data_IF_954687574389
#
_entry.id   IF_954687574389
#
_cell.length_a   1.000
_cell.length_b   1.000
_cell.length_c   1.000
_cell.angle_alpha   90.00
_cell.angle_beta   90.00
_cell.angle_gamma   90.00
#
_symmetry.space_group_name_H-M   'P 1'
#
loop_
_entity.id
_entity.type
_entity.pdbx_description
1 polymer ?
#
# COMPACT_ATOMS: atom_id res chain seq x y z
N UNK A 1 -17.74 -18.32 -0.38
CA UNK A 1 -16.30 -18.36 -0.73
C UNK A 1 -16.11 -18.37 0.76
N UNK A 2 -14.41 -19.53 0.65
CA UNK A 2 -14.27 -19.90 2.20
C UNK A 2 -13.52 -18.50 2.65
N UNK A 3 -13.66 -18.17 4.00
CA UNK A 3 -13.45 -17.41 4.93
C UNK A 3 -11.64 -17.74 4.68
N UNK A 4 -11.06 -16.67 4.19
CA UNK A 4 -9.53 -17.20 3.90
C UNK A 4 -8.83 -16.12 5.83
N UNK A 5 -8.17 -16.72 6.02
CA UNK A 5 -7.45 -17.10 8.06
C UNK A 5 -6.47 -15.38 7.09
N UNK A 6 -6.57 -14.46 8.44
CA UNK A 6 -5.73 -13.06 8.12
C UNK A 6 -4.41 -13.63 8.62
N UNK A 7 -2.94 -12.88 7.91
CA UNK A 7 -1.83 -13.34 8.33
C UNK A 7 -1.22 -12.32 8.93
N UNK A 8 -1.88 -12.36 10.91
CA UNK A 8 -1.64 -11.61 11.46
C UNK A 8 -0.34 -10.58 11.96
N UNK A 9 1.22 -11.82 11.61
CA UNK A 9 2.37 -11.87 11.19
C UNK A 9 3.07 -10.89 10.59
N UNK A 10 2.73 -11.19 9.66
CA UNK A 10 2.88 -10.78 7.85
C UNK A 10 2.15 -9.10 8.55
N UNK A 11 1.06 -8.95 8.67
CA UNK A 11 0.23 -7.61 9.11
C UNK A 11 0.76 -6.74 9.98
N UNK A 12 2.06 -7.20 11.49
CA UNK A 12 2.23 -7.21 12.41
C UNK A 12 3.58 -6.59 11.95
N UNK A 13 4.51 -7.10 11.04
CA UNK A 13 5.89 -6.81 10.68
C UNK A 13 5.96 -5.69 9.65
N UNK A 14 4.88 -5.79 8.69
CA UNK A 14 4.29 -4.01 8.42
C UNK A 14 4.25 -3.27 8.89
N UNK A 15 3.49 -3.03 9.47
CA UNK A 15 3.13 -2.27 10.43
C UNK A 15 3.90 -1.80 11.19
N UNK A 16 5.08 -2.48 11.93
CA UNK A 16 6.06 -2.17 12.59
C UNK A 16 7.16 -0.94 11.74
N UNK A 17 7.67 -1.65 10.42
CA UNK A 17 8.11 -1.25 9.17
C UNK A 17 7.64 0.40 9.27
N UNK A 18 6.28 0.22 8.77
CA UNK A 18 5.79 1.25 8.33
C UNK A 18 5.89 2.82 9.58
N UNK A 19 5.72 2.29 11.04
CA UNK A 19 5.97 3.23 12.00
C UNK A 19 7.06 3.86 12.26
N UNK A 20 7.80 2.81 11.69
CA UNK A 20 9.90 2.99 12.07
C UNK A 20 10.16 3.60 10.73
N UNK A 21 9.20 4.10 9.43
CA UNK A 21 9.64 5.44 8.78
C UNK A 21 8.58 6.57 9.19
N UNK A 22 9.34 8.12 9.14
CA UNK A 22 8.95 9.24 9.69
C UNK A 22 8.30 9.69 8.47
N UNK A 23 6.88 9.83 8.27
CA UNK A 23 6.65 10.66 6.72
C UNK A 23 5.20 11.65 7.17
N UNK A 24 6.07 12.71 7.88
CA UNK A 24 5.21 14.07 7.80
C UNK A 24 4.65 13.96 6.56
N UNK A 25 3.47 15.12 6.84
CA UNK A 25 2.81 15.35 5.77
C UNK A 25 3.66 16.05 4.82
N UNK A 26 4.09 16.06 3.34
CA UNK A 26 4.23 16.57 2.37
C UNK A 26 6.05 16.06 2.43
N UNK A 27 6.34 14.93 2.98
CA UNK A 27 8.12 14.45 3.06
C UNK A 27 7.55 12.68 3.50
N UNK A 28 6.64 12.11 2.36
CA UNK A 28 6.47 10.56 1.73
C UNK A 28 6.87 9.94 1.44
N UNK A 29 8.39 10.03 0.94
CA UNK A 29 9.12 9.68 -0.10
C UNK A 29 9.60 8.58 0.42
N UNK A 30 9.95 8.30 1.49
CA UNK A 30 10.76 7.12 2.06
C UNK A 30 9.64 6.01 2.41
N UNK A 31 8.14 6.20 3.28
CA UNK A 31 7.50 5.23 3.08
C UNK A 31 6.52 5.35 1.74
N UNK A 32 6.48 5.95 0.80
CA UNK A 32 5.68 5.66 -0.46
C UNK A 32 6.95 4.36 -1.09
N UNK A 33 8.36 4.63 -0.95
CA UNK A 33 8.98 3.89 -1.04
C UNK A 33 9.38 2.16 -0.85
N UNK A 34 8.71 2.32 0.22
CA UNK A 34 8.86 1.24 1.16
C UNK A 34 7.80 0.28 0.90
N UNK A 35 6.46 1.09 1.09
CA UNK A 35 4.91 0.55 -0.03
C UNK A 35 5.23 -0.20 -1.49
N UNK A 36 6.00 0.62 -2.19
CA UNK A 36 5.92 0.08 -3.80
C UNK A 36 7.08 -0.70 -3.51
N UNK A 37 7.96 -1.49 -3.07
CA UNK A 37 8.70 -2.48 -2.67
C UNK A 37 8.32 -3.70 -2.43
N UNK A 38 7.16 -3.22 -1.33
CA UNK A 38 6.43 -4.48 -0.74
C UNK A 38 4.95 -4.86 -1.84
N UNK A 39 4.82 -3.86 -2.02
CA UNK A 39 3.55 -3.93 -4.06
C UNK A 39 4.28 -5.00 -4.93
N UNK A 40 5.61 -5.01 -5.23
CA UNK A 40 6.67 -5.17 -6.04
C UNK A 40 6.63 -6.67 -5.71
N UNK A 41 7.14 -6.85 -4.26
CA UNK A 41 6.77 -8.70 -3.55
C UNK A 41 5.53 -9.21 -3.56
N UNK A 42 5.00 -8.43 -3.98
CA UNK A 42 3.79 -9.30 -3.88
C UNK A 42 3.10 -9.29 -5.73
N UNK A 43 3.97 -9.01 -5.97
CA UNK A 43 3.25 -8.98 -7.75
C UNK A 43 2.16 -7.91 -7.91
N UNK A 44 2.58 -6.73 -7.10
CA UNK A 44 0.90 -5.97 -7.68
C UNK A 44 1.43 -4.94 -8.19
N UNK A 45 0.91 -4.55 -9.85
CA UNK A 45 1.41 -3.47 -10.43
C UNK A 45 0.79 -2.24 -10.13
N UNK A 46 2.01 -1.28 -9.81
CA UNK A 46 1.43 0.13 -9.20
C UNK A 46 1.81 0.88 -10.60
N UNK A 47 1.07 2.06 -10.40
CA UNK A 47 1.98 3.79 -10.93
C UNK A 47 2.70 4.59 -9.77
N UNK A 48 3.27 5.96 -9.86
CA UNK A 48 3.37 6.25 -8.99
C UNK A 48 2.99 7.80 -9.89
N UNK A 49 1.90 8.67 -8.95
CA UNK A 49 1.46 9.61 -9.72
C UNK A 49 2.17 10.82 -9.50
N UNK A 50 2.36 11.97 -10.20
CA UNK A 50 3.22 13.21 -10.30
C UNK A 50 3.13 13.77 -9.17
N UNK A 51 2.77 13.76 -7.64
CA UNK A 51 2.18 14.12 -6.43
C UNK A 51 2.40 12.65 -5.19
N UNK A 52 3.31 11.87 -6.16
CA UNK A 52 3.68 11.17 -4.91
C UNK A 52 2.70 9.60 -4.52
N UNK A 53 1.40 9.63 -5.20
CA UNK A 53 0.75 9.20 -4.51
C UNK A 53 0.56 7.39 -5.34
N UNK A 54 -0.05 6.25 -4.74
CA UNK A 54 0.63 4.96 -5.34
C UNK A 54 -0.86 4.69 -5.60
N UNK A 55 -0.72 3.72 -6.80
CA UNK A 55 -2.60 3.30 -7.41
C UNK A 55 -1.45 2.08 -7.73
N UNK A 56 -1.94 1.33 -6.84
CA UNK A 56 -2.14 -0.10 -7.14
C UNK A 56 -3.42 -0.63 -7.82
N UNK A 57 -3.30 -2.00 -8.68
CA UNK A 57 -4.24 -2.69 -9.56
C UNK A 57 -4.26 -4.11 -9.35
N UNK A 58 -5.21 -4.65 -9.38
CA UNK A 58 -5.31 -6.07 -9.23
C UNK A 58 -6.39 -6.21 -10.55
N UNK A 59 -6.34 -6.75 -11.44
CA UNK A 59 -7.11 -7.18 -12.40
C UNK A 59 -7.80 -8.22 -11.59
N UNK A 60 -9.28 -8.01 -12.13
CA UNK A 60 -10.24 -8.94 -11.37
C UNK A 60 -10.61 -10.10 -12.69
N UNK A 61 -11.68 -10.80 -12.59
CA UNK A 61 -12.20 -11.58 -13.63
C UNK A 61 -12.43 -10.97 -15.06
N UNK A 62 -13.41 -9.96 -14.33
CA UNK A 62 -14.62 -9.04 -15.25
C UNK A 62 -13.69 -7.61 -14.74
N UNK A 63 -13.82 -6.85 -16.29
CA UNK A 63 -13.72 -5.47 -15.92
C UNK A 63 -14.11 -4.47 -15.03
N UNK A 64 -15.15 -4.91 -15.13
CA UNK A 64 -16.15 -4.03 -14.18
C UNK A 64 -17.32 -4.34 -13.35
N UNK A 65 -17.85 -4.39 -11.80
CA UNK A 65 -17.33 -3.39 -11.42
C UNK A 65 -15.84 -3.23 -10.91
N UNK A 66 -15.79 -2.05 -11.19
CA UNK A 66 -14.33 -1.62 -10.22
C UNK A 66 -14.58 -1.75 -8.75
N UNK A 67 -13.69 -2.34 -8.08
CA UNK A 67 -13.87 -1.50 -6.57
C UNK A 67 -12.06 -1.22 -5.93
N UNK A 68 -12.13 0.08 -4.67
CA UNK A 68 -11.57 0.88 -4.83
C UNK A 68 -11.05 0.73 -3.10
N UNK A 69 -10.29 0.89 -2.42
CA UNK A 69 -10.01 1.43 -1.10
C UNK A 69 -9.01 2.45 -1.14
N UNK A 70 -8.85 3.56 -0.28
CA UNK A 70 -8.02 4.57 -0.11
C UNK A 70 -7.52 4.52 1.64
N UNK A 71 -6.30 4.62 1.62
CA UNK A 71 -5.07 5.11 2.88
C UNK A 71 -4.50 6.67 2.55
N UNK A 72 -4.07 6.90 3.81
CA UNK A 72 -3.10 7.77 3.88
C UNK A 72 -2.02 7.15 4.14
N UNK A 73 -0.48 7.82 3.71
CA UNK A 73 0.54 7.22 4.41
C UNK A 73 0.99 8.19 5.31
N UNK A 74 1.19 9.99 5.25
CA UNK A 74 1.77 10.80 5.91
C UNK A 74 1.04 10.80 7.09
N UNK A 75 1.79 11.04 8.27
CA UNK A 75 1.38 11.64 9.76
C UNK A 75 1.43 12.96 9.90
N UNK A 76 1.11 13.42 11.01
CA UNK A 76 1.28 14.71 11.43
C UNK A 76 2.79 14.98 12.06
N UNK A 77 3.37 15.90 11.40
CA UNK A 77 4.47 16.10 11.82
C UNK A 77 4.69 16.68 13.34
#
# INVERSE_FOLDING_TARGET
MTKLEIDTDYLRTQLQQLLDIASPTGFTDNVVREVCDELSRLGVDFELTRRGAIRARMPGVDKQPARAFVSHLDTLG
#
